data_IF_133978677927
#
_entry.id   IF_133978677927
#
_cell.length_a   1.000
_cell.length_b   1.000
_cell.length_c   1.000
_cell.angle_alpha   90.00
_cell.angle_beta   90.00
_cell.angle_gamma   90.00
#
_symmetry.space_group_name_H-M   'P 1'
#
loop_
_entity.id
_entity.type
_entity.pdbx_description
1 polymer ?
#
# COMPACT_ATOMS: atom_id res chain seq x y z
N UNK A 1 0.59 23.48 12.54
CA UNK A 1 1.45 22.68 12.07
C UNK A 1 2.75 21.98 12.88
N UNK A 2 3.19 22.55 14.11
CA UNK A 2 4.22 22.22 14.76
C UNK A 2 3.19 20.93 15.47
N UNK A 3 2.55 21.02 16.19
CA UNK A 3 1.65 20.02 16.88
C UNK A 3 1.25 18.51 15.67
N UNK A 4 0.89 18.87 14.86
CA UNK A 4 0.49 17.53 13.52
C UNK A 4 1.96 17.01 13.43
N UNK A 5 3.28 17.38 13.17
CA UNK A 5 4.45 17.52 13.04
C UNK A 5 5.01 16.40 13.91
N UNK A 6 4.91 17.18 15.71
CA UNK A 6 5.39 16.29 16.17
C UNK A 6 4.94 15.15 17.00
N UNK A 7 3.60 15.00 16.70
CA UNK A 7 2.43 14.14 16.74
C UNK A 7 2.92 12.75 15.69
N UNK A 8 3.32 13.12 14.43
CA UNK A 8 3.59 12.19 13.70
C UNK A 8 5.11 11.92 14.03
N UNK A 9 5.86 12.51 14.63
CA UNK A 9 7.48 12.08 15.27
C UNK A 9 7.01 11.04 15.99
N UNK A 10 6.22 11.30 17.15
CA UNK A 10 5.81 10.61 18.28
C UNK A 10 5.10 9.19 17.74
N UNK A 11 4.32 9.39 17.07
CA UNK A 11 3.93 7.86 16.58
C UNK A 11 5.15 6.87 15.84
N UNK A 12 5.82 7.65 14.89
CA UNK A 12 6.73 7.00 14.22
C UNK A 12 8.21 6.26 15.52
N UNK A 13 7.90 7.17 16.56
CA UNK A 13 8.76 6.43 17.02
C UNK A 13 8.38 5.61 18.44
N UNK A 14 6.93 5.45 19.00
CA UNK A 14 5.86 4.40 19.15
C UNK A 14 6.51 3.49 18.21
N UNK A 15 5.91 3.20 16.76
CA UNK A 15 6.11 2.39 16.27
C UNK A 15 7.56 1.76 16.03
N UNK A 16 8.57 2.33 15.77
CA UNK A 16 9.76 1.97 15.89
C UNK A 16 10.37 1.32 17.48
N UNK A 17 9.29 1.67 18.49
CA UNK A 17 9.88 1.36 19.90
C UNK A 17 9.37 -0.36 19.88
N UNK A 18 8.17 -0.36 19.28
CA UNK A 18 7.18 -1.80 19.11
C UNK A 18 7.71 -2.46 18.35
N UNK A 19 8.66 -2.18 16.77
CA UNK A 19 8.91 -3.11 16.04
C UNK A 19 10.22 -3.88 16.51
N UNK A 20 11.08 -2.81 17.34
CA UNK A 20 12.51 -3.49 17.73
C UNK A 20 12.66 -4.50 18.91
N UNK A 21 11.68 -3.87 19.52
CA UNK A 21 11.52 -4.70 21.49
C UNK A 21 10.59 -5.90 21.32
N UNK A 22 9.67 -5.84 20.25
CA UNK A 22 8.84 -7.21 20.01
C UNK A 22 8.76 -7.97 19.41
N UNK A 23 8.91 -9.60 19.61
CA UNK A 23 9.12 -10.98 18.69
C UNK A 23 8.48 -10.54 17.29
N UNK A 24 7.32 -10.59 17.18
CA UNK A 24 6.42 -10.05 16.26
C UNK A 24 7.30 -8.66 15.06
N UNK A 25 7.64 -7.74 15.92
CA UNK A 25 8.06 -6.46 15.81
C UNK A 25 9.47 -7.05 14.90
N UNK A 26 10.46 -7.26 15.44
CA UNK A 26 11.86 -8.26 14.99
C UNK A 26 11.82 -8.88 13.30
N UNK A 27 10.12 -10.09 13.80
CA UNK A 27 10.17 -10.77 12.48
C UNK A 27 9.44 -9.95 11.52
N UNK A 28 8.48 -9.14 11.68
CA UNK A 28 8.52 -8.16 10.69
C UNK A 28 9.45 -6.94 9.56
N UNK A 29 10.72 -7.12 10.85
CA UNK A 29 11.33 -6.23 10.53
C UNK A 29 13.30 -6.53 9.93
N UNK A 30 12.48 -8.07 10.05
CA UNK A 30 13.57 -8.93 8.92
C UNK A 30 13.18 -9.57 7.71
N UNK A 31 12.19 -9.88 7.70
CA UNK A 31 10.85 -9.72 6.87
C UNK A 31 11.42 -8.71 5.57
N UNK A 32 11.21 -7.23 6.15
CA UNK A 32 11.60 -5.70 5.18
C UNK A 32 12.80 -5.98 4.24
N UNK A 33 13.93 -5.96 5.78
CA UNK A 33 15.78 -6.06 5.35
C UNK A 33 15.40 -7.04 4.31
N UNK A 34 14.92 -8.43 4.76
CA UNK A 34 15.46 -9.40 3.28
C UNK A 34 14.53 -9.17 1.95
N UNK A 35 13.25 -8.29 1.85
CA UNK A 35 12.66 -8.19 0.69
C UNK A 35 13.24 -7.00 0.28
N UNK A 36 13.56 -5.99 0.60
CA UNK A 36 14.17 -5.13 0.72
C UNK A 36 15.57 -5.20 -0.29
N UNK A 37 16.38 -5.90 0.46
CA UNK A 37 18.06 -7.12 -0.06
C UNK A 37 17.47 -7.89 -1.81
N UNK A 38 16.38 -8.00 -1.81
CA UNK A 38 15.84 -8.98 -2.85
C UNK A 38 15.81 -8.03 -4.06
N UNK A 39 14.78 -7.17 -3.79
CA UNK A 39 14.43 -5.77 -4.56
C UNK A 39 15.80 -5.27 -4.81
N UNK A 40 16.57 -4.75 -4.22
CA UNK A 40 17.78 -4.28 -4.72
C UNK A 40 18.81 -4.75 -5.57
N UNK A 41 18.73 -6.52 -5.48
CA UNK A 41 19.66 -6.92 -6.35
C UNK A 41 18.78 -7.70 -7.73
N UNK A 42 17.08 -6.84 -7.33
CA UNK A 42 17.04 -7.24 -8.66
C UNK A 42 16.56 -6.19 -9.27
N UNK A 43 16.42 -4.86 -9.01
CA UNK A 43 16.53 -3.31 -9.75
C UNK A 43 18.18 -3.06 -10.21
N UNK A 44 19.35 -3.60 -9.32
CA UNK A 44 20.65 -3.72 -10.25
C UNK A 44 20.69 -4.70 -11.06
N UNK A 45 19.91 -5.59 -10.97
CA UNK A 45 20.31 -6.26 -12.39
C UNK A 45 19.59 -6.28 -13.27
N UNK A 46 18.46 -5.70 -13.57
CA UNK A 46 17.59 -4.82 -14.50
C UNK A 46 18.19 -3.78 -15.05
N UNK A 47 18.90 -3.08 -14.23
CA UNK A 47 20.31 -0.94 -14.26
C UNK A 47 21.02 -1.97 -15.36
N UNK A 48 21.86 -3.03 -14.95
CA UNK A 48 22.68 -4.22 -15.15
C UNK A 48 22.56 -4.73 -16.69
N UNK A 49 21.63 -5.31 -16.78
CA UNK A 49 20.98 -5.59 -18.35
C UNK A 49 20.61 -4.64 -19.40
N UNK A 50 20.35 -3.52 -18.65
CA UNK A 50 19.69 -2.09 -19.47
C UNK A 50 21.10 -1.82 -20.10
N UNK A 51 22.27 -1.46 -18.90
CA UNK A 51 23.91 -0.63 -19.02
C UNK A 51 24.69 -1.62 -20.26
N UNK A 52 23.97 -2.87 -20.43
CA UNK A 52 24.80 -4.06 -21.01
C UNK A 52 24.22 -3.51 -22.28
N UNK A 53 23.17 -3.60 -22.95
CA UNK A 53 22.01 -3.57 -23.66
C UNK A 53 22.78 -2.18 -24.71
N UNK A 54 22.52 -1.03 -24.03
CA UNK A 54 22.36 0.37 -24.48
C UNK A 54 24.02 0.89 -24.25
N UNK A 55 25.19 0.03 -24.15
CA UNK A 55 26.32 0.61 -24.06
C UNK A 55 27.43 -0.74 -24.15
N UNK A 56 26.63 -1.22 -25.45
CA UNK A 56 27.47 -2.56 -25.81
C UNK A 56 28.44 -3.53 -24.88
N UNK A 57 27.45 -3.75 -23.85
CA UNK A 57 28.51 -4.88 -22.94
C UNK A 57 29.32 -4.10 -22.04
N UNK A 58 29.27 -3.10 -21.57
CA UNK A 58 30.00 -2.14 -20.89
C UNK A 58 29.40 -2.63 -19.41
N UNK A 59 30.45 -3.46 -18.43
CA UNK A 59 30.31 -3.95 -17.28
C UNK A 59 31.01 -3.03 -15.99
N UNK A 60 30.12 -2.19 -15.22
CA UNK A 60 30.61 -1.42 -13.91
C UNK A 60 31.82 -2.38 -13.02
N UNK A 61 32.72 -1.54 -12.83
CA UNK A 61 33.54 -2.07 -11.83
C UNK A 61 32.45 -2.64 -10.66
N UNK A 62 33.37 -3.85 -10.06
CA UNK A 62 32.91 -4.32 -8.88
C UNK A 62 32.56 -3.66 -7.72
N UNK A 63 33.64 -2.66 -7.53
CA UNK A 63 33.22 -1.76 -6.54
C UNK A 63 32.18 -0.85 -6.44
N UNK A 64 32.08 -0.64 -7.92
CA UNK A 64 31.52 0.49 -8.04
C UNK A 64 29.45 -0.14 -7.84
N UNK A 65 29.47 -1.72 -8.43
CA UNK A 65 28.22 -2.42 -8.36
C UNK A 65 27.94 -2.37 -6.56
N UNK A 66 29.02 -3.15 -6.08
CA UNK A 66 28.82 -2.90 -4.37
C UNK A 66 28.40 -1.46 -3.89
N UNK A 67 28.95 -0.53 -4.36
CA UNK A 67 28.34 0.66 -3.89
C UNK A 67 26.85 1.04 -3.73
N UNK A 68 27.09 1.06 -5.27
CA UNK A 68 25.57 1.26 -5.41
C UNK A 68 24.36 0.12 -5.12
N UNK A 69 24.95 -0.52 -5.32
CA UNK A 69 24.38 -1.91 -4.01
C UNK A 69 23.63 -1.55 -2.76
N UNK A 70 25.00 -1.33 -1.91
CA UNK A 70 25.09 -0.75 -0.53
C UNK A 70 24.19 0.60 -0.51
N UNK A 71 23.90 1.43 -1.20
CA UNK A 71 23.77 2.77 -1.41
C UNK A 71 21.95 2.81 -1.89
N UNK A 72 21.72 1.87 -3.01
CA UNK A 72 20.22 1.01 -3.19
C UNK A 72 19.50 0.65 -2.25
N UNK A 73 20.19 -0.47 -1.22
CA UNK A 73 19.78 -0.82 -0.37
C UNK A 73 19.23 -0.37 1.31
N UNK A 74 20.40 0.44 1.08
CA UNK A 74 19.92 1.74 2.32
C UNK A 74 18.82 2.82 1.93
N UNK A 75 18.84 2.96 1.27
CA UNK A 75 17.70 3.78 -0.01
C UNK A 75 16.30 2.92 0.76
N UNK A 76 16.18 1.78 -0.05
CA UNK A 76 15.21 0.99 0.01
C UNK A 76 14.63 0.82 1.56
N UNK A 77 15.26 0.63 2.91
CA UNK A 77 15.36 0.33 4.01
C UNK A 77 15.11 1.14 4.55
N UNK A 78 15.39 2.52 4.51
CA UNK A 78 15.19 3.98 4.81
C UNK A 78 13.76 4.51 4.48
N UNK A 79 13.76 4.55 3.23
CA UNK A 79 12.90 5.33 2.61
C UNK A 79 11.32 5.25 3.00
N UNK A 80 11.39 4.10 2.99
CA UNK A 80 9.68 3.41 3.42
C UNK A 80 9.47 4.39 5.05
N UNK A 81 10.01 3.85 5.51
CA UNK A 81 10.48 3.95 7.08
C UNK A 81 10.43 6.08 7.66
N UNK A 82 11.04 6.47 6.60
CA UNK A 82 10.75 8.16 6.57
C UNK A 82 9.74 8.47 5.96
N UNK A 83 8.85 8.10 4.70
CA UNK A 83 7.93 8.29 4.02
C UNK A 83 6.67 8.51 4.33
N UNK A 84 6.45 6.53 4.98
CA UNK A 84 5.15 6.36 5.71
C UNK A 84 3.91 7.44 6.29
N UNK A 85 4.48 8.35 7.18
CA UNK A 85 4.00 9.36 8.23
C UNK A 85 3.60 10.56 7.44
N UNK A 86 4.06 10.34 6.55
CA UNK A 86 3.75 11.82 5.68
C UNK A 86 3.27 11.90 4.58
N UNK A 87 3.69 10.84 3.23
CA UNK A 87 3.08 11.00 2.11
C UNK A 87 2.69 9.45 1.71
N UNK A 88 1.57 9.27 0.84
CA UNK A 88 1.68 7.67 0.05
C UNK A 88 2.51 8.30 -1.44
N UNK A 89 3.77 7.46 -1.61
CA UNK A 89 4.51 7.02 -1.85
C UNK A 89 3.79 7.04 -3.80
N UNK A 90 2.26 6.89 -3.60
CA UNK A 90 1.56 7.01 -4.83
C UNK A 90 1.33 8.03 -5.39
N UNK A 91 0.88 9.42 -4.18
CA UNK A 91 0.18 10.38 -4.40
C UNK A 91 1.52 11.39 -4.58
N UNK A 92 2.68 10.98 -4.52
CA UNK A 92 4.03 11.67 -4.81
C UNK A 92 4.16 11.11 -6.38
N UNK A 93 3.91 9.81 -7.00
CA UNK A 93 4.19 9.39 -8.44
C UNK A 93 2.99 9.74 -9.11
N UNK A 94 2.08 10.17 -8.59
CA UNK A 94 0.64 10.69 -9.55
C UNK A 94 0.53 11.65 -9.83
N UNK A 95 1.13 12.51 -8.81
CA UNK A 95 0.99 13.87 -8.91
C UNK A 95 2.32 14.52 -9.87
N UNK A 96 3.95 13.89 -9.71
CA UNK A 96 4.80 13.90 -11.39
C UNK A 96 4.53 13.17 -12.26
N UNK A 97 3.54 12.10 -12.48
CA UNK A 97 2.92 11.43 -13.82
C UNK A 97 1.89 12.75 -14.11
N UNK A 98 1.13 13.35 -14.09
CA UNK A 98 0.04 14.49 -13.80
C UNK A 98 0.96 15.62 -14.72
N UNK A 99 1.85 15.60 -13.61
CA UNK A 99 2.92 17.13 -14.36
C UNK A 99 3.82 16.59 -15.18
N UNK A 100 4.02 15.47 -15.75
CA UNK A 100 5.16 15.14 -16.97
C UNK A 100 4.58 14.34 -18.04
N UNK A 101 2.83 14.00 -17.82
CA UNK A 101 2.30 13.42 -18.71
C UNK A 101 1.07 13.99 -18.81
N UNK A 102 0.62 14.63 -17.90
CA UNK A 102 -0.51 15.43 -18.06
C UNK A 102 -1.36 14.55 -17.96
N UNK A 103 -1.64 13.02 -17.38
CA UNK A 103 -2.62 11.58 -17.28
C UNK A 103 -2.18 11.15 -15.92
N UNK A 104 -3.70 11.32 -14.76
CA UNK A 104 -3.78 11.04 -13.65
C UNK A 104 -3.49 9.19 -13.68
N UNK A 105 -2.83 8.73 -13.46
CA UNK A 105 -2.39 7.25 -12.92
C UNK A 105 -3.43 6.26 -12.38
N UNK A 106 -3.98 7.14 -11.22
CA UNK A 106 -4.69 6.50 -10.06
C UNK A 106 -6.05 7.50 -10.20
N UNK A 107 -7.13 6.45 -9.96
CA UNK A 107 -8.43 7.32 -10.12
C UNK A 107 -9.02 7.12 -8.12
N UNK A 108 -8.52 8.19 -7.72
CA UNK A 108 -9.12 8.50 -6.30
C UNK A 108 -10.65 8.46 -6.56
N UNK A 109 -10.95 7.18 -5.39
CA UNK A 109 -12.42 6.51 -5.42
C UNK A 109 -13.21 6.76 -3.54
N UNK A 110 -12.04 7.32 -3.26
CA UNK A 110 -12.43 8.14 -1.82
C UNK A 110 -11.08 8.08 -0.72
N UNK A 111 -11.29 9.29 0.19
CA UNK A 111 -9.98 9.14 1.24
C UNK A 111 -8.84 8.29 1.32
N UNK A 112 -9.65 7.24 1.14
CA UNK A 112 -8.71 5.39 1.58
C UNK A 112 -8.69 4.59 0.56
N UNK A 113 -9.17 5.01 -0.61
CA UNK A 113 -9.37 3.84 -1.51
C UNK A 113 -9.18 4.67 -2.90
N UNK A 114 -8.54 3.73 -3.67
CA UNK A 114 -7.84 4.39 -4.93
C UNK A 114 -7.75 3.17 -6.01
N UNK A 115 -8.19 3.55 -7.29
CA UNK A 115 -7.80 2.42 -8.81
C UNK A 115 -7.05 2.48 -9.57
N UNK A 116 -6.01 1.85 -9.50
CA UNK A 116 -5.05 1.84 -11.04
C UNK A 116 -5.69 1.03 -11.85
N UNK A 117 -6.01 1.93 -13.17
CA UNK A 117 -6.33 1.26 -14.50
C UNK A 117 -4.77 0.92 -14.96
N UNK A 118 -4.62 -0.44 -15.40
CA UNK A 118 -3.55 -1.09 -16.37
C UNK A 118 -3.76 -0.93 -17.77
N UNK A 119 -3.16 -0.82 -18.45
CA UNK A 119 -3.72 -0.90 -20.02
C UNK A 119 -4.50 -1.99 -20.90
N UNK A 120 -3.97 -2.96 -20.01
CA UNK A 120 -5.38 -4.24 -20.26
C UNK A 120 -6.63 -4.15 -19.45
N UNK A 121 -6.77 -3.17 -18.81
CA UNK A 121 -7.74 -2.98 -18.52
C UNK A 121 -8.47 -4.01 -17.23
N UNK A 122 -7.28 -3.71 -16.44
CA UNK A 122 -7.55 -4.67 -14.96
C UNK A 122 -7.29 -3.19 -13.99
N UNK A 123 -8.29 -3.67 -12.65
CA UNK A 123 -7.97 -2.43 -12.11
C UNK A 123 -7.18 -2.88 -10.78
N UNK A 124 -5.97 -2.28 -10.33
CA UNK A 124 -5.22 -2.14 -9.01
C UNK A 124 -5.88 -1.51 -7.74
N UNK A 125 -6.75 -2.05 -6.97
CA UNK A 125 -7.42 -1.57 -5.96
C UNK A 125 -6.20 -1.74 -4.89
N UNK A 126 -6.02 -0.12 -4.60
CA UNK A 126 -5.14 0.12 -3.10
C UNK A 126 -6.06 0.60 -2.76
N UNK A 127 -6.17 -0.16 -0.93
CA UNK A 127 -6.73 0.45 0.40
C UNK A 127 -5.79 0.59 1.39
N UNK A 128 -6.61 2.46 1.69
CA UNK A 128 -5.51 3.51 2.91
C UNK A 128 -3.99 3.92 2.23
N UNK A 129 -4.30 5.20 3.25
CA UNK A 129 -3.05 5.80 3.09
C UNK A 129 -2.81 6.59 4.37
N UNK A 130 -1.54 5.84 5.03
CA UNK A 130 -1.24 5.94 6.53
C UNK A 130 -1.02 7.05 6.75
N UNK A 131 -0.47 8.60 6.14
CA UNK A 131 -0.70 9.74 6.48
C UNK A 131 -1.87 10.34 7.10
N UNK A 132 -3.47 9.46 5.60
CA UNK A 132 -4.35 9.67 6.16
C UNK A 132 -4.76 9.65 7.38
N UNK A 133 -4.72 8.40 7.78
CA UNK A 133 -5.29 7.66 9.07
C UNK A 133 -4.61 8.36 10.23
N UNK A 134 -3.22 8.55 10.80
CA UNK A 134 -2.47 9.57 11.24
C UNK A 134 -3.32 10.77 11.47
N UNK A 135 -3.72 11.17 10.82
CA UNK A 135 -4.12 13.06 10.25
C UNK A 135 -5.68 12.65 11.01
N UNK A 136 -6.36 12.02 10.68
CA UNK A 136 -7.40 11.61 11.23
C UNK A 136 -7.26 11.08 12.68
N UNK A 137 -6.41 10.05 13.12
CA UNK A 137 -5.70 9.55 14.53
C UNK A 137 -5.63 11.20 15.63
N UNK A 138 -4.84 12.01 15.08
CA UNK A 138 -4.75 13.65 15.69
C UNK A 138 -5.88 14.18 15.53
N UNK A 139 -6.68 14.64 15.13
CA UNK A 139 -7.46 15.41 14.90
C UNK A 139 -9.14 14.81 15.68
N UNK A 140 -9.00 13.42 16.10
CA UNK A 140 -10.19 12.98 16.87
C UNK A 140 -8.99 13.05 18.81
N UNK A 141 -7.61 12.96 18.19
CA UNK A 141 -7.43 12.86 19.70
C UNK A 141 -7.15 14.27 20.02
N UNK A 142 -7.04 15.29 19.52
CA UNK A 142 -7.28 16.78 19.86
C UNK A 142 -8.54 17.19 20.37
N UNK A 143 -9.51 16.60 19.50
CA UNK A 143 -10.92 17.08 19.78
C UNK A 143 -11.79 16.16 20.77
N UNK A 144 -11.06 15.71 21.60
CA UNK A 144 -11.32 14.85 22.78
C UNK A 144 -10.52 14.84 23.73
N UNK A 145 -9.77 15.81 23.73
CA UNK A 145 -8.55 15.75 24.80
C UNK A 145 -8.11 14.99 25.44
N UNK A 146 -7.68 14.23 24.10
CA UNK A 146 -7.02 12.43 24.27
C UNK A 146 -8.26 11.42 24.95
N UNK A 147 -9.07 11.37 25.88
CA UNK A 147 -9.65 10.92 27.12
C UNK A 147 -10.52 9.79 25.99
N UNK A 148 -10.87 9.36 24.49
CA UNK A 148 -11.39 8.29 23.72
C UNK A 148 -10.74 7.33 24.03
N UNK A 149 -11.66 6.62 24.79
CA UNK A 149 -11.50 5.42 24.92
C UNK A 149 -11.84 4.31 23.40
N UNK A 150 -12.12 4.55 22.22
CA UNK A 150 -12.46 4.03 21.26
C UNK A 150 -12.14 4.85 19.84
N UNK A 151 -11.00 5.30 19.69
CA UNK A 151 -10.62 5.85 18.75
C UNK A 151 -10.08 4.65 17.14
N UNK A 152 -9.79 3.69 18.05
CA UNK A 152 -9.56 2.17 17.39
C UNK A 152 -11.21 2.18 16.39
N UNK A 153 -12.05 2.21 17.06
CA UNK A 153 -13.49 1.89 16.55
C UNK A 153 -13.75 3.10 15.57
N UNK A 154 -13.36 4.23 15.75
CA UNK A 154 -13.82 5.08 14.85
C UNK A 154 -13.30 5.13 13.67
N UNK A 155 -11.76 5.02 13.51
CA UNK A 155 -10.43 5.02 12.33
C UNK A 155 -11.52 3.76 11.85
N UNK A 156 -11.73 2.77 12.34
CA UNK A 156 -12.18 1.22 11.91
C UNK A 156 -13.61 1.87 10.99
N UNK A 157 -14.65 2.61 11.62
CA UNK A 157 -15.49 3.17 11.15
C UNK A 157 -15.33 3.71 10.28
N UNK A 158 -14.31 5.04 9.75
CA UNK A 158 -14.29 5.68 8.94
C UNK A 158 -13.80 5.70 7.50
N UNK A 159 -12.86 4.33 8.11
CA UNK A 159 -12.46 3.83 6.80
C UNK A 159 -13.82 2.30 6.37
N UNK A 160 -14.55 2.12 7.06
CA UNK A 160 -15.71 1.46 6.31
C UNK A 160 -16.32 2.45 5.50
N UNK A 161 -16.39 3.60 5.98
CA UNK A 161 -17.56 4.75 5.57
C UNK A 161 -16.91 5.00 4.17
N UNK A 162 -15.81 4.93 4.02
CA UNK A 162 -14.70 5.46 3.04
C UNK A 162 -14.36 4.43 1.62
N UNK A 163 -14.44 3.23 2.49
CA UNK A 163 -15.09 2.18 1.26
C UNK A 163 -16.34 1.54 0.80
N UNK A 164 -17.42 2.23 1.46
CA UNK A 164 -18.45 1.94 1.37
C UNK A 164 -19.09 3.32 0.14
N UNK A 165 -18.40 4.49 0.21
CA UNK A 165 -18.10 5.73 -0.95
C UNK A 165 -17.87 5.30 -1.91
N UNK A 166 -16.67 4.62 -1.90
CA UNK A 166 -15.89 4.17 -3.06
C UNK A 166 -16.46 3.35 -3.91
N UNK A 167 -17.34 2.38 -3.32
CA UNK A 167 -18.62 0.85 -4.04
C UNK A 167 -19.50 2.44 -5.07
N UNK A 168 -19.87 3.62 -4.09
CA UNK A 168 -20.96 4.13 -5.16
C UNK A 168 -20.41 4.90 -6.41
N UNK A 169 -18.78 5.59 -5.78
CA UNK A 169 -18.34 5.96 -7.05
C UNK A 169 -17.91 4.78 -7.97
N UNK A 170 -17.64 3.93 -7.54
CA UNK A 170 -17.75 2.94 -9.03
C UNK A 170 -18.86 2.26 -9.64
N UNK A 171 -19.73 2.38 -8.74
CA UNK A 171 -21.16 2.41 -9.51
C UNK A 171 -21.75 3.48 -10.39
N UNK A 172 -21.20 4.70 -10.13
CA UNK A 172 -21.47 6.70 -10.97
C UNK A 172 -20.49 6.22 -12.24
N UNK A 173 -19.31 5.49 -11.96
CA UNK A 173 -18.42 5.31 -12.92
C UNK A 173 -18.66 4.12 -13.93
N UNK A 174 -19.52 2.98 -13.55
CA UNK A 174 -20.09 1.59 -14.40
C UNK A 174 -21.29 2.54 -15.28
N UNK A 175 -22.27 3.09 -14.71
CA UNK A 175 -23.22 3.93 -15.11
C UNK A 175 -22.57 4.91 -16.66
N UNK A 176 -21.60 6.00 -15.94
CA UNK A 176 -21.11 6.59 -17.05
C UNK A 176 -19.98 6.23 -17.83
N UNK A 177 -20.34 4.42 -18.06
CA UNK A 177 -19.57 4.01 -19.26
C UNK A 177 -17.90 3.79 -19.04
N UNK A 178 -17.52 4.49 -17.63
CA UNK A 178 -15.76 4.63 -18.09
C UNK A 178 -15.19 3.80 -17.14
N UNK A 179 -16.17 2.61 -16.81
CA UNK A 179 -15.95 1.18 -16.03
C UNK A 179 -16.73 0.05 -16.34
N UNK A 180 -16.42 -1.05 -16.94
CA UNK A 180 -16.93 -1.99 -17.31
C UNK A 180 -17.30 -3.09 -16.17
N UNK A 181 -18.16 -3.54 -16.02
CA UNK A 181 -18.57 -4.77 -15.29
C UNK A 181 -18.13 -5.91 -15.26
N UNK A 182 -17.34 -6.06 -15.90
CA UNK A 182 -16.27 -7.08 -16.98
C UNK A 182 -15.15 -7.05 -15.90
N UNK A 183 -14.91 -5.61 -15.60
CA UNK A 183 -13.19 -5.75 -15.58
C UNK A 183 -12.76 -6.11 -14.32
N UNK A 184 -11.51 -6.67 -14.13
CA UNK A 184 -11.01 -7.76 -13.27
C UNK A 184 -10.49 -6.67 -11.99
N UNK A 185 -10.60 -6.54 -11.01
CA UNK A 185 -10.41 -6.24 -9.56
C UNK A 185 -9.39 -6.66 -9.23
N UNK A 186 -8.17 -6.70 -9.30
CA UNK A 186 -7.07 -7.27 -8.87
C UNK A 186 -6.14 -6.70 -7.46
N UNK A 187 -5.83 -7.09 -6.81
CA UNK A 187 -4.98 -6.62 -5.54
C UNK A 187 -3.94 -7.49 -4.65
N UNK A 188 -3.35 -6.83 -3.68
CA UNK A 188 -2.77 -7.33 -2.66
C UNK A 188 -3.51 -6.41 -1.35
N UNK A 189 -3.93 -7.14 -0.12
CA UNK A 189 -4.34 -6.35 0.70
C UNK A 189 -3.52 -7.49 1.97
N UNK A 190 -4.18 -6.77 3.23
CA UNK A 190 -3.56 -7.82 4.14
C UNK A 190 -4.58 -8.20 4.93
N UNK A 191 -4.29 -9.58 5.51
CA UNK A 191 -5.62 -10.35 6.45
C UNK A 191 -6.89 -9.41 6.97
N UNK A 192 -6.19 -8.69 7.54
CA UNK A 192 -6.87 -7.84 8.95
C UNK A 192 -7.55 -6.81 8.16
N UNK A 193 -7.53 -6.55 6.76
CA UNK A 193 -7.78 -5.31 5.82
C UNK A 193 -8.80 -5.90 5.03
N UNK A 194 -8.44 -7.39 4.79
CA UNK A 194 -9.18 -8.14 3.82
C UNK A 194 -10.25 -8.50 4.26
N UNK A 195 -10.72 -8.87 5.65
CA UNK A 195 -11.66 -9.05 6.59
C UNK A 195 -12.91 -8.29 6.14
N UNK A 196 -12.75 -6.85 6.29
CA UNK A 196 -13.12 -5.67 6.55
C UNK A 196 -14.09 -5.79 5.02
N UNK A 197 -12.80 -6.06 4.07
CA UNK A 197 -13.32 -5.81 2.74
C UNK A 197 -14.04 -6.08 1.78
N UNK A 198 -13.89 -8.01 2.13
CA UNK A 198 -14.16 -8.72 1.98
C UNK A 198 -15.72 -9.08 1.55
N UNK A 199 -16.35 -8.76 2.61
CA UNK A 199 -17.84 -9.12 3.16
C UNK A 199 -18.70 -7.89 2.05
N UNK A 200 -17.90 -6.14 1.92
CA UNK A 200 -18.45 -5.47 1.21
C UNK A 200 -17.96 -5.14 0.02
N UNK A 201 -16.89 -5.48 -0.62
CA UNK A 201 -16.82 -5.76 -1.80
C UNK A 201 -16.53 -6.74 -2.71
N UNK A 202 -17.41 -7.75 -1.79
CA UNK A 202 -17.39 -8.83 -3.10
C UNK A 202 -15.93 -9.98 -3.00
N UNK A 203 -14.41 -9.70 -2.38
CA UNK A 203 -13.31 -9.78 -2.79
C UNK A 203 -13.49 -11.36 -2.71
N UNK A 204 -12.98 -12.28 -3.63
CA UNK A 204 -12.54 -13.67 -3.77
C UNK A 204 -10.88 -13.74 -3.50
N UNK A 205 -10.69 -14.75 -3.08
CA UNK A 205 -9.23 -14.98 -2.57
C UNK A 205 -8.38 -15.10 -3.57
N UNK A 206 -7.60 -14.96 -4.38
CA UNK A 206 -6.79 -15.53 -5.11
C UNK A 206 -5.22 -15.77 -4.67
N UNK A 207 -4.79 -17.60 -5.26
CA UNK A 207 -3.20 -17.53 -5.89
C UNK A 207 -2.74 -16.72 -6.74
N UNK A 208 -1.49 -16.13 -6.50
CA UNK A 208 -0.88 -15.22 -7.82
C UNK A 208 -0.43 -16.62 -8.67
N UNK A 209 -0.36 -16.52 -9.87
CA UNK A 209 0.38 -17.45 -10.49
C UNK A 209 1.85 -17.73 -10.17
N UNK A 210 2.31 -18.53 -9.93
CA UNK A 210 3.89 -18.68 -9.63
C UNK A 210 4.84 -17.82 -9.98
N UNK A 211 5.02 -17.27 -11.22
CA UNK A 211 5.88 -16.41 -11.95
C UNK A 211 5.54 -14.96 -11.62
N UNK A 212 4.51 -14.76 -11.77
CA UNK A 212 4.15 -13.61 -11.01
C UNK A 212 3.65 -13.27 -9.53
N UNK A 213 3.70 -14.15 -9.13
CA UNK A 213 3.48 -14.40 -7.66
C UNK A 213 5.09 -14.06 -6.89
N UNK A 214 5.81 -14.45 -7.51
CA UNK A 214 7.30 -14.20 -6.90
C UNK A 214 7.82 -12.79 -7.46
N UNK A 215 7.37 -12.16 -8.07
CA UNK A 215 8.05 -10.43 -9.12
C UNK A 215 6.96 -10.00 -8.48
N UNK A 216 6.08 -9.66 -8.33
CA UNK A 216 4.49 -9.28 -7.72
C UNK A 216 4.38 -9.21 -6.40
N UNK A 217 4.94 -10.55 -5.60
CA UNK A 217 4.91 -10.53 -4.49
C UNK A 217 6.14 -10.09 -3.56
N UNK A 218 7.34 -9.68 -4.19
CA UNK A 218 8.57 -8.97 -3.89
C UNK A 218 8.33 -7.52 -3.45
N UNK A 219 7.62 -6.69 -4.59
CA UNK A 219 7.14 -5.93 -4.22
C UNK A 219 5.65 -5.16 -3.42
N UNK A 220 5.14 -6.37 -3.44
CA UNK A 220 3.86 -6.27 -2.09
C UNK A 220 4.38 -6.66 -0.94
N UNK A 221 5.14 -7.53 -0.84
CA UNK A 221 5.95 -7.57 0.35
C UNK A 221 7.05 -6.48 1.01
N UNK A 222 7.34 -6.16 -0.10
CA UNK A 222 8.34 -4.40 0.27
C UNK A 222 6.98 -3.19 0.95
N UNK A 223 5.93 -3.26 -0.02
CA UNK A 223 4.92 -2.29 0.88
C UNK A 223 3.95 -2.77 2.41
N UNK A 224 4.65 -4.21 2.45
CA UNK A 224 4.16 -4.48 3.95
C UNK A 224 4.16 -3.41 5.08
N UNK A 225 5.59 -3.38 4.70
CA UNK A 225 5.60 -2.29 6.54
C UNK A 225 4.80 -1.04 6.65
N UNK A 226 4.19 -0.84 5.52
CA UNK A 226 3.64 0.58 5.58
C UNK A 226 2.28 0.27 6.29
N UNK A 227 1.69 -1.11 5.72
CA UNK A 227 0.03 -1.50 6.04
C UNK A 227 0.65 -1.84 7.60
N UNK A 228 1.38 -2.71 8.16
CA UNK A 228 1.88 -2.60 9.21
C UNK A 228 1.77 -1.74 10.01
N UNK A 229 2.58 -0.57 9.39
CA UNK A 229 2.43 0.69 10.24
C UNK A 229 0.73 1.63 10.15
N UNK A 230 0.40 1.45 9.16
CA UNK A 230 -1.19 1.19 9.61
C UNK A 230 -1.91 0.71 10.62
N UNK A 231 -2.05 -0.45 10.67
CA UNK A 231 -2.64 -1.24 11.72
C UNK A 231 -2.01 -0.61 13.12
N UNK A 232 -0.69 -0.68 12.91
CA UNK A 232 0.02 0.25 14.17
C UNK A 232 -1.28 1.79 14.78
N UNK A 233 -1.69 2.54 13.71
CA UNK A 233 -2.22 3.57 13.91
C UNK A 233 -3.52 3.46 14.13
N UNK A 234 -4.16 2.45 13.80
CA UNK A 234 -5.51 2.17 14.21
C UNK A 234 -5.84 1.40 15.68
N UNK A 235 -4.24 0.28 16.24
CA UNK A 235 -4.41 -0.73 16.94
C UNK A 235 -3.59 -0.12 18.49
N UNK A 236 -2.77 0.59 18.02
CA UNK A 236 -1.57 1.08 18.85
C UNK A 236 -1.00 -0.33 19.21
N UNK A 237 -0.96 -1.23 18.61
CA UNK A 237 -0.23 -2.69 18.50
C UNK A 237 -0.03 -3.38 17.27
N UNK A 238 1.31 -3.72 17.50
CA UNK A 238 1.68 -4.56 16.34
C UNK A 238 0.87 -5.87 15.67
N UNK A 239 0.74 -6.19 14.61
CA UNK A 239 -0.51 -7.75 14.44
C UNK A 239 0.65 -8.74 14.70
N UNK A 240 0.08 -9.66 14.96
CA UNK A 240 0.53 -11.44 15.46
C UNK A 240 0.73 -11.78 14.00
N UNK A 241 0.70 -11.76 12.57
CA UNK A 241 0.76 -12.23 11.45
C UNK A 241 0.52 -11.44 10.70
N UNK A 242 1.24 -11.04 9.92
CA UNK A 242 1.56 -10.41 8.72
C UNK A 242 1.79 -10.87 7.27
N UNK A 243 0.99 -11.37 6.71
CA UNK A 243 0.92 -11.75 5.35
C UNK A 243 -0.41 -11.30 4.57
N UNK A 244 0.44 -11.19 3.21
CA UNK A 244 -0.72 -10.52 1.96
C UNK A 244 -1.19 -11.46 1.14
N UNK A 245 -2.53 -10.65 1.45
CA UNK A 245 -3.88 -11.53 1.01
C UNK A 245 -3.92 -11.24 -0.40
N UNK A 246 -3.66 -12.00 -1.57
CA UNK A 246 -3.88 -12.16 -2.57
C UNK A 246 -5.66 -11.87 -3.13
N UNK A 247 -6.46 -11.03 -3.69
CA UNK A 247 -7.46 -11.22 -4.00
C UNK A 247 -8.00 -10.27 -5.65
N UNK A 248 -9.24 -11.21 -5.95
CA UNK A 248 -9.42 -10.27 -7.30
C UNK A 248 -11.18 -10.29 -7.26
N UNK A 249 -11.90 -9.28 -7.87
CA UNK A 249 -13.45 -9.41 -7.97
C UNK A 249 -13.55 -8.59 -8.94
N UNK A 250 -14.67 -8.80 -9.86
CA UNK A 250 -14.85 -8.42 -10.77
C UNK A 250 -15.74 -7.28 -10.11
N UNK A 251 -16.15 -5.91 -11.47
CA UNK A 251 -16.62 -4.44 -10.74
C UNK A 251 -17.95 -4.79 -10.53
N UNK A 252 -18.71 -5.89 -10.95
CA UNK A 252 -20.20 -6.08 -10.91
C UNK A 252 -20.16 -7.00 -9.54
N UNK A 253 -19.20 -7.94 -8.98
CA UNK A 253 -19.41 -8.09 -7.66
C UNK A 253 -19.21 -7.16 -6.46
N UNK A 254 -18.37 -5.95 -6.60
CA UNK A 254 -17.93 -4.87 -6.13
C UNK A 254 -18.92 -3.20 -6.28
N UNK A 255 -20.15 -3.71 -7.06
CA UNK A 255 -21.23 -2.89 -7.21
C UNK A 255 -22.20 -3.58 -6.62
N UNK A 256 -22.17 -5.12 -6.74
CA UNK A 256 -23.50 -5.66 -5.96
C UNK A 256 -24.51 -6.39 -7.57
N UNK A 257 -24.22 -5.76 -8.26
CA UNK A 257 -24.77 -6.44 -10.34
C UNK A 257 -24.55 -7.81 -10.15
N UNK A 258 -23.77 -8.62 -9.18
CA UNK A 258 -22.97 -10.18 -10.06
C UNK A 258 -24.32 -11.18 -8.95
N UNK A 259 -24.71 -10.41 -7.97
CA UNK A 259 -25.76 -11.64 -7.29
C UNK A 259 -27.21 -11.48 -7.64
N UNK A 260 -27.35 -11.20 -8.72
CA UNK A 260 -28.79 -11.21 -9.21
C UNK A 260 -28.85 -12.16 -10.54
N UNK A 261 -27.43 -13.45 -10.25
CA UNK A 261 -27.59 -14.24 -11.74
C UNK A 261 -27.05 -15.39 -11.49
N UNK A 262 -27.47 -15.51 -9.67
CA UNK A 262 -27.27 -16.85 -9.33
C UNK A 262 -28.19 -17.44 -8.96
#
# INVERSE_FOLDING_TARGET
>A
MSSDLLFRCREIQRFLKAIILSAPGRRILWRHLLNSLVLTAMILSGLLVAFFGFFEGFLPRRRTLLACFSALYTFLVIMPLATMPFFSFKDLFDRLAQRCMRRRLFYDLSQHVFYRTHRNGQISLHLAKAHSLLAEKHHLLSDTAGRTRNISRHLAGSLARSIREAVHLSRQLVGSGKLKPDQKITGATYSYLFGAAKSKLGLKRCQPSGWSGWLSGVFYRYGALHAVFMYFVIHDQLPPEFDPVYFMAQVSDVIGEGSKSS
#
